data_IF_834622531605
#
_entry.id   IF_834622531605
#
_cell.length_a   1.000
_cell.length_b   1.000
_cell.length_c   1.000
_cell.angle_alpha   90.00
_cell.angle_beta   90.00
_cell.angle_gamma   90.00
#
_symmetry.space_group_name_H-M   'P 1'
#
loop_
_entity.id
_entity.type
_entity.pdbx_description
1 polymer ?
#
# COMPACT_ATOMS: atom_id res chain seq x y z
N UNK A 1 -20.57 4.64 14.44
CA UNK A 1 -20.79 4.69 15.85
C UNK A 1 -20.31 3.84 17.28
N UNK A 2 -19.32 5.10 17.72
CA UNK A 2 -18.77 4.07 18.83
C UNK A 2 -19.19 3.35 19.81
N UNK A 3 -20.54 3.95 20.15
CA UNK A 3 -21.36 3.01 21.40
C UNK A 3 -21.92 1.84 20.91
N UNK A 4 -22.15 1.61 19.53
CA UNK A 4 -23.00 0.37 19.26
C UNK A 4 -21.57 -0.66 18.93
N UNK A 5 -20.71 -0.20 18.79
CA UNK A 5 -19.05 -0.79 18.72
C UNK A 5 -18.81 -1.67 19.94
N UNK A 6 -18.87 -0.74 20.69
CA UNK A 6 -19.00 -1.20 22.52
C UNK A 6 -19.48 -1.88 22.96
N UNK A 7 -21.04 -1.69 22.32
CA UNK A 7 -22.45 -2.73 22.70
C UNK A 7 -22.39 -4.23 22.15
N UNK A 8 -21.60 -4.36 21.02
CA UNK A 8 -21.42 -5.62 20.48
C UNK A 8 -20.38 -6.53 21.24
N UNK A 9 -19.64 -5.84 22.25
CA UNK A 9 -18.22 -6.49 22.93
C UNK A 9 -16.90 -7.06 22.18
N UNK A 10 -16.93 -6.27 20.80
CA UNK A 10 -16.17 -6.02 19.95
C UNK A 10 -15.58 -4.56 19.60
N UNK A 11 -14.03 -4.55 19.40
CA UNK A 11 -13.83 -3.60 19.14
C UNK A 11 -13.50 -3.47 17.32
N UNK A 12 -14.01 -2.49 17.21
CA UNK A 12 -13.95 -2.45 15.42
C UNK A 12 -13.21 -1.40 15.15
N UNK A 13 -12.34 -1.87 14.43
CA UNK A 13 -10.99 -0.55 13.71
C UNK A 13 -11.93 0.51 13.17
N UNK A 14 -11.76 1.56 13.35
CA UNK A 14 -12.42 2.64 12.46
C UNK A 14 -11.88 2.52 10.64
N UNK A 15 -12.39 2.75 9.98
CA UNK A 15 -12.11 2.90 8.64
C UNK A 15 -11.24 4.22 8.51
N UNK A 16 -10.43 4.11 7.83
CA UNK A 16 -9.16 5.57 8.05
C UNK A 16 -9.04 5.24 6.32
N UNK A 17 -8.81 6.46 6.28
CA UNK A 17 -7.87 7.22 4.45
C UNK A 17 -6.53 7.28 4.84
N UNK A 18 -5.76 6.63 3.84
CA UNK A 18 -4.58 6.18 4.44
C UNK A 18 -3.47 6.92 3.03
N UNK A 19 -2.62 7.80 2.85
CA UNK A 19 -1.91 8.13 1.68
C UNK A 19 -1.11 7.15 1.10
N UNK A 20 -0.88 6.92 0.01
CA UNK A 20 0.03 5.53 -0.69
C UNK A 20 0.69 6.15 -1.46
N UNK A 21 1.81 5.97 -1.59
CA UNK A 21 2.46 5.64 -2.79
C UNK A 21 3.32 4.92 -3.16
N UNK A 22 3.22 4.47 -4.54
CA UNK A 22 3.80 3.00 -5.23
C UNK A 22 5.07 3.52 -5.90
N UNK A 23 6.17 2.35 -5.24
CA UNK A 23 7.40 2.67 -6.33
C UNK A 23 7.35 1.53 -6.72
N UNK A 24 8.34 1.75 -7.67
CA UNK A 24 8.62 0.80 -8.90
C UNK A 24 10.31 0.62 -9.42
N UNK A 25 10.44 -0.24 -9.96
CA UNK A 25 12.16 0.23 -10.76
C UNK A 25 11.84 0.32 -12.37
N UNK A 26 12.36 0.88 -13.43
CA UNK A 26 12.45 0.59 -14.69
C UNK A 26 12.09 -0.71 -15.16
N UNK A 27 12.40 -1.25 -14.75
CA UNK A 27 12.58 -2.92 -14.96
C UNK A 27 12.22 -3.99 -14.16
N UNK A 28 11.08 -4.62 -14.19
CA UNK A 28 10.88 -5.92 -13.47
C UNK A 28 12.16 -6.13 -13.07
N UNK A 29 12.50 -7.21 -11.69
CA UNK A 29 13.30 -7.66 -11.16
C UNK A 29 14.43 -6.92 -10.91
N UNK A 30 15.02 -5.57 -10.81
CA UNK A 30 15.81 -4.37 -10.32
C UNK A 30 15.59 -4.54 -9.06
N UNK A 31 17.07 -4.35 -8.44
CA UNK A 31 16.36 -4.05 -7.13
C UNK A 31 17.39 -2.23 -6.86
N UNK A 32 17.51 -1.35 -7.78
CA UNK A 32 17.42 -0.03 -7.84
C UNK A 32 16.60 0.65 -8.74
N UNK A 33 17.27 1.82 -8.29
CA UNK A 33 16.57 2.64 -9.44
C UNK A 33 14.94 3.02 -9.05
N UNK A 34 14.50 2.82 -8.18
CA UNK A 34 12.90 2.89 -7.75
C UNK A 34 12.35 4.17 -7.73
N UNK A 35 11.66 4.76 -8.45
CA UNK A 35 10.70 5.90 -8.59
C UNK A 35 9.23 5.75 -8.29
N UNK A 36 9.03 6.43 -7.89
CA UNK A 36 7.54 7.08 -7.76
C UNK A 36 6.83 6.97 -8.84
N UNK A 37 5.63 5.44 -8.94
CA UNK A 37 5.16 5.55 -10.42
C UNK A 37 3.19 6.26 -10.31
N UNK A 38 2.93 6.07 -8.85
CA UNK A 38 1.83 6.30 -8.86
C UNK A 38 1.75 6.34 -6.96
N UNK A 39 0.26 7.54 -6.93
CA UNK A 39 0.05 8.80 -5.43
C UNK A 39 -1.45 8.46 -5.62
N UNK A 40 -2.04 7.82 -4.38
CA UNK A 40 -3.52 7.70 -4.10
C UNK A 40 -3.82 7.60 -3.03
N UNK A 41 -5.04 7.92 -2.23
CA UNK A 41 -5.49 7.76 -1.06
C UNK A 41 -6.25 6.39 -1.24
N UNK A 42 -6.23 5.76 0.10
CA UNK A 42 -6.75 4.30 -0.42
C UNK A 42 -7.09 3.54 1.50
N UNK A 43 -8.73 3.53 1.29
CA UNK A 43 -9.41 3.49 2.47
C UNK A 43 -9.34 1.63 2.84
N UNK A 44 -8.94 1.75 4.48
CA UNK A 44 -8.68 0.78 4.90
C UNK A 44 -8.70 0.81 6.26
N UNK A 45 -9.16 -0.90 7.49
CA UNK A 45 -8.83 -0.58 9.06
C UNK A 45 -7.82 -0.47 9.39
N UNK A 46 -6.30 -1.01 8.53
CA UNK A 46 -5.17 -1.09 8.86
C UNK A 46 -3.81 -1.42 7.70
N UNK A 47 -2.98 -1.35 8.14
CA UNK A 47 -1.94 -1.54 6.89
C UNK A 47 -2.12 -2.75 5.93
N UNK A 48 -2.66 -3.81 6.38
CA UNK A 48 -2.33 -5.18 6.15
C UNK A 48 -3.88 -4.91 5.08
N UNK A 49 -5.09 -4.23 5.23
CA UNK A 49 -6.14 -4.45 4.34
C UNK A 49 -5.60 -2.99 3.71
N UNK A 50 -5.14 -2.34 3.68
CA UNK A 50 -4.57 -1.32 2.44
C UNK A 50 -3.13 -2.41 1.45
N UNK A 51 -2.75 -2.44 1.79
CA UNK A 51 -1.35 -3.63 1.67
C UNK A 51 -2.28 -4.14 0.29
N UNK A 52 -3.28 -5.44 1.35
CA UNK A 52 -4.34 -5.90 -0.09
C UNK A 52 -4.99 -5.55 -1.16
N UNK A 53 -5.93 -4.06 -0.88
CA UNK A 53 -6.47 -3.61 -1.35
C UNK A 53 -5.47 -2.76 -2.58
N UNK A 54 -4.28 -2.63 -2.63
CA UNK A 54 -3.27 -1.59 -3.13
C UNK A 54 -2.97 -3.17 -5.00
N UNK A 55 -3.07 -4.22 -3.85
CA UNK A 55 -2.43 -5.34 -4.68
C UNK A 55 -3.85 -5.54 -5.57
N UNK A 56 -5.09 -5.86 -5.26
CA UNK A 56 -6.09 -5.92 -5.91
C UNK A 56 -6.43 -4.62 -6.50
N UNK A 57 -6.12 -3.35 -6.36
CA UNK A 57 -6.59 -2.65 -7.21
C UNK A 57 -5.88 -2.58 -8.62
N UNK A 58 -4.29 -2.90 -8.51
CA UNK A 58 -3.45 -2.39 -9.27
C UNK A 58 -3.15 -3.62 -10.83
N UNK A 59 -3.90 -5.24 -9.90
CA UNK A 59 -3.62 -6.35 -10.96
C UNK A 59 -4.88 -6.70 -11.56
N UNK A 60 -6.25 -6.30 -11.04
CA UNK A 60 -7.52 -6.19 -12.07
C UNK A 60 -7.82 -5.38 -12.68
N UNK A 61 -7.93 -5.48 -13.61
CA UNK A 61 -7.88 -4.61 -15.09
C UNK A 61 -8.85 -3.55 -14.86
N UNK A 62 -9.99 -3.98 -14.66
CA UNK A 62 -11.46 -3.40 -13.94
C UNK A 62 -10.95 -2.01 -12.98
N UNK A 63 -10.33 -2.76 -11.60
CA UNK A 63 -10.19 -1.83 -10.96
C UNK A 63 -8.96 -0.60 -11.10
N UNK A 64 -8.27 -1.14 -11.90
CA UNK A 64 -6.78 -0.19 -12.10
C UNK A 64 -7.37 1.69 -12.82
N UNK A 65 -6.35 2.50 -11.87
CA UNK A 65 -6.76 3.89 -11.87
C UNK A 65 -7.03 4.03 -13.83
N UNK A 66 -7.39 5.39 -13.99
CA UNK A 66 -7.71 5.33 -15.33
C UNK A 66 -5.77 6.30 -16.22
N UNK A 67 -5.79 6.76 -14.92
CA UNK A 67 -4.40 7.89 -15.14
C UNK A 67 -2.73 7.03 -14.76
N UNK A 68 -3.38 5.52 -14.26
CA UNK A 68 -2.05 4.62 -14.06
C UNK A 68 -1.26 3.71 -15.24
N UNK A 69 -0.85 4.60 -15.51
CA UNK A 69 0.29 4.07 -16.70
C UNK A 69 1.89 3.22 -16.56
N UNK A 70 2.32 2.66 -15.28
CA UNK A 70 3.08 1.75 -15.00
C UNK A 70 2.65 0.35 -14.99
N UNK A 71 3.53 -0.42 -14.73
CA UNK A 71 3.08 -2.08 -14.91
C UNK A 71 2.04 -2.19 -13.35
N UNK A 72 1.59 -3.38 -13.78
CA UNK A 72 1.39 -4.32 -12.83
C UNK A 72 1.91 -4.31 -11.41
N UNK A 73 1.43 -4.47 -9.97
CA UNK A 73 1.86 -4.79 -8.79
C UNK A 73 2.64 -6.06 -8.84
N UNK A 74 3.92 -6.11 -8.89
CA UNK A 74 4.73 -7.37 -8.32
C UNK A 74 5.78 -7.52 -7.62
N UNK A 75 6.09 -8.60 -7.66
CA UNK A 75 7.46 -8.74 -6.66
C UNK A 75 8.50 -8.02 -6.70
N UNK A 76 9.31 -7.16 -5.80
CA UNK A 76 10.11 -6.35 -5.57
C UNK A 76 9.85 -4.47 -5.24
N UNK A 77 8.50 -4.75 -6.19
CA UNK A 77 7.64 -3.42 -5.92
C UNK A 77 7.59 -2.73 -4.75
N UNK A 78 7.56 -1.28 -3.91
CA UNK A 78 7.69 -0.90 -3.09
C UNK A 78 6.11 0.10 -2.67
N UNK A 79 5.84 0.20 -1.52
CA UNK A 79 4.24 1.13 -1.32
C UNK A 79 4.62 1.34 -0.28
N UNK A 80 4.86 2.79 0.47
CA UNK A 80 4.68 3.75 1.16
C UNK A 80 3.38 4.00 1.50
N UNK A 81 3.07 3.85 2.90
CA UNK A 81 2.08 4.42 3.97
C UNK A 81 2.33 5.66 4.48
N UNK A 82 2.20 6.87 4.26
CA UNK A 82 2.38 7.80 5.15
C UNK A 82 1.47 7.85 5.94
N UNK A 83 1.95 8.34 7.00
CA UNK A 83 0.69 8.61 8.21
C UNK A 83 1.49 10.30 8.64
N UNK A 84 2.04 11.11 7.95
CA UNK A 84 2.77 11.97 8.53
C UNK A 84 3.20 12.13 9.62
N UNK A 85 2.80 12.97 10.53
CA UNK A 85 3.81 12.83 11.75
C UNK A 85 3.65 11.59 12.79
N UNK A 86 2.61 10.64 12.66
CA UNK A 86 2.67 9.31 13.06
C UNK A 86 3.75 8.37 12.59
N UNK A 87 4.21 8.74 11.02
CA UNK A 87 5.67 8.20 10.29
C UNK A 87 5.20 7.89 8.87
N UNK A 88 6.83 6.84 8.24
CA UNK A 88 6.05 6.19 6.84
C UNK A 88 6.80 5.52 7.15
N UNK A 89 5.66 4.13 6.74
CA UNK A 89 6.00 3.13 6.52
C UNK A 89 6.09 2.54 5.38
N UNK A 90 7.33 1.93 5.04
CA UNK A 90 7.36 1.06 3.69
C UNK A 90 7.49 -0.75 3.47
N UNK A 91 6.95 -1.19 2.49
CA UNK A 91 6.43 -2.32 2.82
C UNK A 91 7.04 -2.87 1.09
N UNK A 92 7.69 -3.89 0.94
CA UNK A 92 8.15 -4.48 -0.16
C UNK A 92 7.29 -5.71 -0.46
N UNK A 93 6.87 -5.84 -1.79
CA UNK A 93 6.41 -7.16 -1.84
C UNK A 93 7.37 -8.30 -2.47
N UNK A 94 7.03 -9.45 -1.70
CA UNK A 94 7.88 -10.33 -1.79
C UNK A 94 6.98 -11.72 -2.04
N UNK A 95 7.28 -12.91 -2.48
CA UNK A 95 6.50 -14.30 -2.62
C UNK A 95 6.00 -14.52 -1.67
N UNK A 96 6.17 -14.18 -0.53
CA UNK A 96 5.28 -14.05 0.82
C UNK A 96 4.59 -13.97 1.20
N UNK A 97 4.56 -12.38 0.58
CA UNK A 97 3.48 -11.11 0.90
C UNK A 97 4.16 -9.98 0.86
N UNK A 98 3.60 -8.83 1.48
CA UNK A 98 4.05 -7.69 1.84
C UNK A 98 4.91 -8.07 2.83
N UNK A 99 6.22 -7.69 3.24
CA UNK A 99 7.16 -6.97 4.20
C UNK A 99 7.49 -6.13 4.82
N UNK A 100 8.01 -5.66 5.60
CA UNK A 100 8.28 -4.25 6.55
C UNK A 100 9.50 -4.05 6.30
N UNK A 101 9.80 -2.70 4.88
CA UNK A 101 11.58 -2.82 5.21
C UNK A 101 11.68 -1.31 5.68
N UNK A 102 13.16 -0.60 5.65
CA UNK A 102 13.57 0.18 5.81
C UNK A 102 13.91 1.30 5.16
N UNK A 103 13.43 2.99 5.18
CA UNK A 103 13.35 3.45 3.94
C UNK A 103 14.75 3.90 3.24
N UNK A 104 15.84 3.36 3.51
CA UNK A 104 16.98 3.49 2.88
C UNK A 104 17.35 2.05 1.98
N UNK A 105 16.05 1.06 2.22
CA UNK A 105 16.37 -0.11 0.97
C UNK A 105 15.10 0.80 -0.26
N UNK A 106 14.58 1.73 -0.61
CA UNK A 106 13.96 2.46 -1.43
C UNK A 106 15.51 3.28 -2.35
N UNK A 107 16.31 3.14 -3.13
CA UNK A 107 16.60 2.98 -4.18
C UNK A 107 16.59 3.61 -5.05
#
# INVERSE_FOLDING_TARGET
MLVIRMLMGKILKSIQSYDVTLFQTPQFGQTKGYRQVYRLTVSGEDHDDVLAEVYRMFNVPDLVPKDYRARYVSTGDILLIDEGIYGQFFYRLSSDGWERIHRMHVR
#
